data_IF_123444495609
#
_entry.id   IF_123444495609
#
_cell.length_a   1.000
_cell.length_b   1.000
_cell.length_c   1.000
_cell.angle_alpha   90.00
_cell.angle_beta   90.00
_cell.angle_gamma   90.00
#
_symmetry.space_group_name_H-M   'P 1'
#
loop_
_entity.id
_entity.type
_entity.pdbx_description
1 polymer ?
#
# COMPACT_ATOMS: atom_id res chain seq x y z
N UNK A 1 3.61 8.61 12.69
CA UNK A 1 2.80 7.57 12.52
C UNK A 1 1.98 7.62 10.75
N UNK A 2 2.17 6.39 10.79
CA UNK A 2 1.76 6.24 9.19
C UNK A 2 0.49 6.25 8.64
N UNK A 3 -0.07 7.02 7.75
CA UNK A 3 -1.35 6.85 6.76
C UNK A 3 -2.45 6.21 7.51
N UNK A 4 -2.03 4.89 7.38
CA UNK A 4 -2.96 3.42 7.88
C UNK A 4 -3.29 3.69 9.29
N UNK A 5 -2.19 4.14 10.35
CA UNK A 5 -2.37 4.13 11.50
C UNK A 5 -3.54 5.55 11.86
N UNK A 6 -3.52 6.73 11.44
CA UNK A 6 -4.62 7.67 11.01
C UNK A 6 -5.85 6.96 10.67
N UNK A 7 -5.99 6.41 9.63
CA UNK A 7 -7.11 5.90 8.68
C UNK A 7 -7.47 5.01 9.55
N UNK A 8 -6.96 3.96 10.42
CA UNK A 8 -7.35 2.78 11.42
C UNK A 8 -8.15 3.76 12.53
N UNK A 9 -8.21 4.89 12.86
CA UNK A 9 -8.66 5.24 14.28
C UNK A 9 -9.56 5.97 13.50
N UNK A 10 -10.52 5.98 12.20
CA UNK A 10 -11.92 5.96 11.66
C UNK A 10 -11.99 5.30 10.42
N UNK A 11 -12.02 3.83 10.70
CA UNK A 11 -11.38 2.51 9.36
C UNK A 11 -13.51 3.14 8.63
N UNK A 12 -13.11 3.25 7.33
CA UNK A 12 -14.58 4.04 6.01
C UNK A 12 -14.66 2.28 6.63
N UNK A 13 -16.19 2.30 6.11
CA UNK A 13 -17.14 1.56 6.23
C UNK A 13 -17.36 0.87 4.72
N UNK A 14 -16.97 2.07 3.93
CA UNK A 14 -17.57 1.68 2.32
C UNK A 14 -16.26 1.15 1.67
N UNK A 15 -15.27 1.89 1.94
CA UNK A 15 -14.14 0.53 1.18
C UNK A 15 -13.30 0.48 1.86
N UNK A 16 -12.00 -0.10 1.60
CA UNK A 16 -10.67 -0.79 2.04
C UNK A 16 -9.71 0.17 1.54
N UNK A 17 -8.91 0.75 2.75
CA UNK A 17 -7.48 1.31 1.87
C UNK A 17 -6.52 0.75 1.93
N UNK A 18 -5.38 0.62 1.10
CA UNK A 18 -4.25 0.13 0.57
C UNK A 18 -3.50 1.77 0.53
N UNK A 19 -2.27 1.96 1.26
CA UNK A 19 -1.45 2.81 1.08
C UNK A 19 -0.02 2.55 1.24
N UNK A 20 0.75 2.91 0.57
CA UNK A 20 2.61 2.84 0.87
C UNK A 20 3.02 4.23 0.28
N UNK A 21 3.95 4.32 0.61
CA UNK A 21 4.84 5.34 0.37
C UNK A 21 5.93 5.61 -1.05
N UNK A 22 5.81 4.26 -1.00
CA UNK A 22 6.80 3.46 -2.21
C UNK A 22 5.63 3.49 -3.51
N UNK A 23 6.65 3.86 -4.70
CA UNK A 23 5.70 4.08 -5.74
C UNK A 23 5.46 2.39 -6.97
N UNK A 24 4.79 1.71 -6.20
CA UNK A 24 4.23 0.36 -6.92
C UNK A 24 2.79 0.53 -7.00
N UNK A 25 2.78 0.01 -8.22
CA UNK A 25 1.61 -0.82 -8.94
C UNK A 25 0.44 -1.55 -7.63
N UNK A 26 -0.33 -0.73 -6.82
CA UNK A 26 -1.49 -2.03 -5.61
C UNK A 26 -2.32 -2.34 -6.51
N UNK A 27 -2.32 -3.10 -7.80
CA UNK A 27 -3.39 -3.68 -8.49
C UNK A 27 -2.41 -4.35 -9.95
N UNK A 28 -3.04 -5.80 -9.32
CA UNK A 28 -2.71 -7.04 -9.92
C UNK A 28 -2.92 -6.62 -11.74
N UNK A 29 -1.96 -6.48 -12.98
CA UNK A 29 -1.91 -6.26 -14.31
C UNK A 29 -1.63 -7.52 -14.91
N UNK A 30 -2.56 -7.89 -14.78
CA UNK A 30 -2.21 -9.85 -15.40
C UNK A 30 -1.15 -9.43 -16.61
N UNK A 31 -1.25 -9.15 -17.40
CA UNK A 31 -0.28 -8.53 -18.87
C UNK A 31 1.20 -8.42 -18.65
N UNK A 32 1.31 -7.26 -17.36
CA UNK A 32 2.84 -6.56 -17.14
C UNK A 32 3.22 -8.25 -16.09
N UNK A 33 2.81 -8.71 -15.59
CA UNK A 33 3.09 -10.31 -14.26
C UNK A 33 3.26 -11.43 -15.20
N UNK A 34 2.42 -11.49 -16.66
CA UNK A 34 3.10 -12.70 -17.15
C UNK A 34 4.02 -12.54 -18.12
N UNK A 35 5.24 -13.33 -18.18
CA UNK A 35 6.19 -13.08 -19.06
C UNK A 35 5.76 -13.87 -20.52
N UNK A 36 4.74 -14.47 -20.33
CA UNK A 36 4.35 -15.40 -21.91
C UNK A 36 3.48 -14.84 -22.52
N UNK A 37 2.90 -13.28 -21.79
CA UNK A 37 1.86 -12.39 -22.72
C UNK A 37 2.91 -11.64 -23.63
N UNK A 38 2.31 -11.62 -25.27
CA UNK A 38 2.85 -11.12 -26.00
C UNK A 38 3.37 -9.54 -25.65
N UNK A 39 2.74 -8.58 -25.05
CA UNK A 39 2.65 -7.56 -24.35
C UNK A 39 2.86 -7.32 -23.75
N UNK A 40 3.92 -8.13 -22.64
CA UNK A 40 5.07 -8.10 -21.40
C UNK A 40 5.90 -6.81 -20.92
N UNK A 41 7.08 -7.16 -22.13
CA UNK A 41 7.67 -6.41 -22.25
C UNK A 41 7.40 -4.67 -22.95
N UNK A 42 6.72 -4.42 -23.75
CA UNK A 42 5.95 -3.27 -23.43
C UNK A 42 5.23 -2.58 -22.58
N UNK A 43 4.59 -3.15 -21.68
CA UNK A 43 3.52 -2.91 -20.37
C UNK A 43 4.86 -2.70 -19.27
N UNK A 44 5.66 -3.70 -19.37
CA UNK A 44 6.64 -3.28 -18.25
C UNK A 44 7.46 -2.01 -18.19
N UNK A 45 7.87 -2.18 -19.85
CA UNK A 45 8.63 -0.35 -19.98
C UNK A 45 7.92 0.21 -19.54
N UNK A 46 6.47 0.59 -20.36
CA UNK A 46 5.65 1.70 -19.59
C UNK A 46 5.16 1.62 -18.42
N UNK A 47 5.27 1.09 -17.19
CA UNK A 47 5.06 0.82 -15.93
C UNK A 47 6.50 1.60 -15.71
N UNK A 48 7.55 0.75 -15.73
CA UNK A 48 9.16 1.68 -15.40
C UNK A 48 8.90 3.49 -15.89
N UNK A 49 8.65 3.83 -17.27
CA UNK A 49 8.48 4.64 -17.13
C UNK A 49 7.54 5.90 -16.84
N UNK A 50 6.56 5.31 -16.32
CA UNK A 50 5.73 6.06 -15.42
C UNK A 50 6.57 7.03 -14.38
N UNK A 51 6.08 8.49 -14.70
CA UNK A 51 6.35 9.23 -13.93
C UNK A 51 6.20 9.13 -12.14
N UNK A 52 6.86 8.60 -11.48
CA UNK A 52 6.75 8.95 -9.69
C UNK A 52 6.36 10.21 -9.04
N UNK A 53 5.45 11.12 -9.99
CA UNK A 53 5.21 11.98 -8.86
C UNK A 53 3.30 12.13 -8.99
N UNK A 54 3.18 12.94 -8.01
CA UNK A 54 1.86 12.87 -7.13
C UNK A 54 1.69 11.59 -6.62
N UNK A 55 0.07 11.51 -6.24
CA UNK A 55 -0.33 10.17 -5.72
C UNK A 55 -1.07 9.29 -6.81
N UNK A 56 -0.34 8.38 -6.84
CA UNK A 56 -0.94 6.92 -7.58
C UNK A 56 -2.39 5.97 -6.98
N UNK A 57 -3.00 6.56 -7.39
CA UNK A 57 -4.51 6.00 -6.53
C UNK A 57 -4.80 5.29 -8.01
N UNK A 58 -5.88 4.25 -7.70
CA UNK A 58 -7.20 3.94 -8.30
C UNK A 58 -8.20 3.21 -7.33
N UNK A 59 -9.33 2.82 -7.82
CA UNK A 59 -10.54 2.27 -7.35
C UNK A 59 -10.63 1.15 -7.87
N UNK A 60 -10.73 -0.03 -6.46
CA UNK A 60 -11.16 -1.39 -7.18
C UNK A 60 -12.46 -1.62 -6.66
N UNK A 61 -13.34 -2.94 -7.76
CA UNK A 61 -14.20 -3.17 -7.32
C UNK A 61 -14.30 -4.72 -7.43
N UNK A 62 -14.56 -5.74 -6.81
CA UNK A 62 -14.38 -7.45 -6.74
C UNK A 62 -15.58 -7.85 -7.12
N UNK A 63 -15.32 -8.91 -7.06
CA UNK A 63 -16.36 -10.02 -7.06
C UNK A 63 -17.15 -9.79 -5.76
N UNK A 64 -16.14 -10.02 -4.62
CA UNK A 64 -17.21 -9.27 -3.14
C UNK A 64 -17.75 -8.30 -2.87
N UNK A 65 -17.48 -7.32 -4.15
CA UNK A 65 -18.40 -6.08 -3.61
C UNK A 65 -19.88 -6.33 -4.12
N UNK A 66 -20.05 -7.05 -5.63
CA UNK A 66 -20.95 -7.71 -5.64
C UNK A 66 -21.43 -8.32 -7.18
N UNK A 67 -22.59 -8.89 -7.54
CA UNK A 67 -22.79 -10.44 -8.34
C UNK A 67 -22.46 -9.54 -9.68
N UNK A 68 -23.43 -8.08 -9.53
CA UNK A 68 -23.40 -8.04 -11.37
C UNK A 68 -22.17 -6.99 -11.29
N UNK A 69 -21.75 -6.91 -12.77
CA UNK A 69 -20.79 -6.18 -12.94
C UNK A 69 -21.24 -4.40 -13.09
N UNK A 70 -22.16 -4.46 -14.05
CA UNK A 70 -22.94 -3.10 -13.54
C UNK A 70 -22.86 -2.16 -12.69
N UNK A 71 -23.15 -3.01 -11.13
CA UNK A 71 -23.41 -2.61 -10.01
C UNK A 71 -21.62 -2.21 -9.59
N UNK A 72 -20.80 -3.51 -9.50
CA UNK A 72 -19.26 -3.02 -9.74
C UNK A 72 -18.84 -1.78 -10.40
N UNK A 73 -19.14 -1.56 -11.45
CA UNK A 73 -18.65 -0.44 -12.32
C UNK A 73 -19.19 0.94 -11.91
N UNK A 74 -20.59 1.06 -11.81
CA UNK A 74 -21.67 1.71 -10.68
C UNK A 74 -20.32 2.22 -9.26
N UNK A 75 -20.90 1.37 -8.50
CA UNK A 75 -19.65 1.74 -7.54
C UNK A 75 -18.43 2.03 -7.35
N UNK A 76 -17.60 1.64 -8.41
CA UNK A 76 -16.16 2.16 -8.40
C UNK A 76 -16.58 3.40 -9.26
N UNK A 77 -17.16 3.91 -9.69
CA UNK A 77 -17.11 5.07 -10.33
C UNK A 77 -17.75 6.45 -9.32
N UNK A 78 -18.76 5.64 -8.68
CA UNK A 78 -19.00 7.03 -7.25
C UNK A 78 -17.88 6.73 -6.47
N UNK A 79 -17.10 5.98 -6.30
CA UNK A 79 -16.17 6.06 -4.98
C UNK A 79 -15.02 6.68 -5.58
N UNK A 80 -14.75 6.48 -6.86
CA UNK A 80 -13.42 7.73 -7.75
C UNK A 80 -14.30 8.93 -8.06
N UNK A 81 -15.42 9.09 -7.70
CA UNK A 81 -15.72 10.50 -8.19
C UNK A 81 -15.71 11.16 -6.87
N UNK A 82 -16.30 10.47 -5.72
CA UNK A 82 -16.55 11.24 -4.45
C UNK A 82 -15.14 11.70 -3.75
N UNK A 83 -13.90 10.74 -4.50
CA UNK A 83 -12.25 11.19 -4.03
C UNK A 83 -12.16 12.53 -5.07
N UNK A 84 -12.07 12.29 -6.02
CA UNK A 84 -11.99 13.05 -7.09
C UNK A 84 -12.72 14.92 -6.81
N UNK A 85 -13.81 14.61 -6.37
CA UNK A 85 -14.61 16.02 -5.86
C UNK A 85 -14.36 16.47 -4.71
N UNK A 86 -13.52 15.62 -3.69
CA UNK A 86 -13.01 15.97 -2.07
C UNK A 86 -11.60 16.47 -2.74
N UNK A 87 -10.82 16.00 -3.55
CA UNK A 87 -9.53 16.58 -4.10
C UNK A 87 -9.66 17.87 -4.92
N UNK A 88 -10.61 18.27 -5.60
CA UNK A 88 -10.76 19.08 -5.88
C UNK A 88 -11.41 20.55 -5.23
N UNK A 89 -11.96 19.87 -4.39
CA UNK A 89 -12.66 20.66 -3.12
C UNK A 89 -11.46 21.38 -1.98
N UNK A 90 -10.06 20.57 -2.05
CA UNK A 90 -9.19 20.63 -0.97
C UNK A 90 -8.07 21.55 -2.05
N UNK A 91 -8.40 22.12 -3.58
CA UNK A 91 -6.82 22.53 -4.16
C UNK A 91 -6.53 21.73 -4.66
N UNK A 92 -6.34 20.28 -4.60
CA UNK A 92 -5.36 19.28 -5.45
C UNK A 92 -6.12 18.93 -6.83
N UNK A 93 -5.30 18.86 -7.68
CA UNK A 93 -5.08 17.95 -8.98
C UNK A 93 -5.88 16.43 -8.85
N UNK A 94 -6.45 15.38 -9.72
CA UNK A 94 -6.52 14.34 -9.75
C UNK A 94 -5.86 13.56 -9.44
N UNK A 95 -4.38 14.03 -9.65
CA UNK A 95 -3.39 13.14 -9.60
C UNK A 95 -2.99 13.39 -8.03
N UNK A 96 -3.50 14.44 -7.23
CA UNK A 96 -2.80 14.33 -6.00
C UNK A 96 -1.58 15.72 -5.82
N UNK A 97 -1.98 16.20 -7.11
CA UNK A 97 -0.76 17.43 -6.69
C UNK A 97 -1.35 18.62 -6.90
N UNK A 98 -0.71 19.37 -6.13
CA UNK A 98 -1.54 20.59 -5.53
C UNK A 98 -1.69 21.52 -6.74
N UNK A 99 -2.93 21.99 -7.05
CA UNK A 99 -3.27 22.87 -7.58
C UNK A 99 -2.71 24.65 -7.42
N UNK A 100 -2.76 25.18 -8.18
CA UNK A 100 -1.79 26.54 -7.94
C UNK A 100 -2.53 27.35 -6.82
N UNK A 101 -1.54 27.94 -5.79
CA UNK A 101 -2.53 28.87 -4.80
C UNK A 101 -3.18 29.82 -5.20
N UNK A 102 -3.68 29.72 -6.38
CA UNK A 102 -4.94 31.26 -6.79
C UNK A 102 -6.17 30.20 -6.44
N UNK A 103 -6.42 28.96 -6.46
CA UNK A 103 -8.04 28.26 -6.69
C UNK A 103 -7.99 27.98 -5.09
N UNK A 104 -7.38 27.82 -4.07
CA UNK A 104 -7.85 27.30 -2.64
C UNK A 104 -8.59 28.49 -1.88
N UNK A 105 -9.37 28.30 -1.30
CA UNK A 105 -10.09 29.23 -0.32
C UNK A 105 -9.24 29.09 0.83
N UNK A 106 -8.09 30.01 0.86
CA UNK A 106 -8.03 30.91 2.28
C UNK A 106 -7.50 29.30 3.80
N UNK A 107 -7.02 28.50 3.15
CA UNK A 107 -6.24 28.12 4.40
C UNK A 107 -4.96 28.50 4.71
N UNK A 108 -4.69 28.73 5.72
CA UNK A 108 -3.64 29.91 6.24
C UNK A 108 -2.55 28.91 6.65
N UNK A 109 -3.00 28.12 6.97
CA UNK A 109 -2.09 26.64 6.96
C UNK A 109 -1.47 26.13 6.03
N UNK A 110 -2.05 25.86 4.68
CA UNK A 110 -1.67 25.41 3.83
C UNK A 110 -0.28 26.18 2.96
N UNK A 111 -0.70 27.74 3.06
CA UNK A 111 -0.04 29.11 2.48
C UNK A 111 1.06 29.00 3.44
N UNK A 112 1.27 28.48 4.53
CA UNK A 112 2.60 28.52 5.63
C UNK A 112 3.37 27.92 5.40
N UNK A 113 2.56 26.59 4.54
CA UNK A 113 3.58 25.37 4.40
C UNK A 113 4.15 25.89 3.51
N UNK A 114 3.48 26.28 2.56
CA UNK A 114 4.14 26.87 0.65
C UNK A 114 5.25 27.91 0.72
N UNK A 115 5.22 28.88 2.27
CA UNK A 115 6.01 29.83 2.76
C UNK A 115 7.41 29.12 3.14
N UNK A 116 7.20 27.80 3.84
CA UNK A 116 8.12 26.91 4.20
C UNK A 116 8.98 26.64 3.59
N UNK A 117 8.68 26.26 2.02
CA UNK A 117 9.78 25.46 0.82
C UNK A 117 9.50 23.94 1.21
N UNK A 118 8.13 23.45 1.53
CA UNK A 118 7.99 22.31 1.59
C UNK A 118 6.66 21.97 0.55
N UNK A 119 6.87 21.22 -0.40
CA UNK A 119 6.11 20.76 -1.57
C UNK A 119 5.12 19.70 -0.49
N UNK A 120 3.61 20.33 -0.80
CA UNK A 120 2.30 20.08 -0.66
C UNK A 120 1.61 18.83 -1.47
N UNK A 121 2.71 18.44 -2.45
CA UNK A 121 1.97 17.12 -3.07
C UNK A 121 2.08 15.68 -2.48
N UNK A 122 0.65 15.40 -2.65
CA UNK A 122 0.54 14.36 -2.11
C UNK A 122 1.14 12.97 -3.18
N UNK A 123 2.17 12.40 -2.18
CA UNK A 123 2.61 11.26 -3.09
C UNK A 123 2.57 9.92 -2.85
N UNK A 124 3.05 9.03 -3.70
CA UNK A 124 2.65 7.55 -2.82
C UNK A 124 1.74 6.67 -4.07
N UNK A 125 1.85 5.63 -3.54
CA UNK A 125 0.14 4.44 -4.19
C UNK A 125 -0.37 4.11 -2.97
N UNK A 126 -1.95 4.44 -3.40
CA UNK A 126 -3.14 4.39 -2.98
C UNK A 126 -4.01 3.22 -3.78
N UNK A 127 -4.67 2.12 -2.83
CA UNK A 127 -5.54 1.50 -3.34
C UNK A 127 -6.92 1.57 -2.95
N UNK A 128 -8.12 1.82 -3.15
CA UNK A 128 -9.00 1.80 -2.86
C UNK A 128 -9.59 1.01 -3.36
N UNK A 129 -10.56 -0.09 -2.43
CA UNK A 129 -11.27 -1.27 -2.68
C UNK A 129 -12.47 -1.33 -2.11
N UNK A 130 -13.57 -0.90 -3.29
CA UNK A 130 -15.10 -1.41 -3.04
C UNK A 130 -15.78 -1.94 -1.88
N UNK A 131 -16.37 -2.03 -0.92
CA UNK A 131 -17.21 -3.17 0.18
C UNK A 131 -18.57 -2.54 -0.49
N UNK A 132 -19.51 -3.89 -0.10
CA UNK A 132 -20.31 -3.84 -0.12
C UNK A 132 -21.55 -2.52 0.34
N UNK A 133 -20.97 -2.35 1.73
CA UNK A 133 -21.96 -1.11 2.76
C UNK A 133 -21.67 -0.07 1.38
N UNK A 134 -21.38 0.25 0.25
CA UNK A 134 -21.18 1.75 -0.39
C UNK A 134 -22.03 1.40 -1.26
N UNK A 135 -22.87 0.25 -1.64
CA UNK A 135 -23.55 0.15 -2.80
C UNK A 135 -25.31 1.03 -2.31
N UNK A 136 -25.63 0.74 -0.87
CA UNK A 136 -26.89 1.88 0.09
C UNK A 136 -26.37 2.77 0.44
N UNK A 137 -25.15 3.29 0.23
CA UNK A 137 -24.69 3.94 1.25
C UNK A 137 -24.62 5.85 0.26
N UNK A 138 -25.47 6.46 1.26
CA UNK A 138 -25.66 7.79 0.66
C UNK A 138 -24.24 8.52 0.19
N UNK A 139 -24.39 8.86 -0.72
CA UNK A 139 -22.82 10.00 -1.44
C UNK A 139 -22.13 10.52 -0.94
N UNK A 140 -22.82 11.05 0.37
CA UNK A 140 -22.40 12.63 1.75
C UNK A 140 -21.98 11.52 2.46
N UNK A 141 -22.22 10.23 3.01
CA UNK A 141 -21.14 9.41 4.09
C UNK A 141 -20.36 9.15 3.15
N UNK A 142 -20.01 8.56 1.53
CA UNK A 142 -18.98 8.46 0.99
C UNK A 142 -17.97 9.38 1.06
N UNK A 143 -18.22 10.64 1.12
CA UNK A 143 -17.67 11.72 0.04
C UNK A 143 -16.80 12.48 1.71
N UNK A 144 -17.78 12.31 3.02
CA UNK A 144 -17.26 12.36 4.40
C UNK A 144 -15.96 11.50 4.58
N UNK A 145 -16.22 10.03 4.05
CA UNK A 145 -15.19 9.12 4.15
C UNK A 145 -13.84 9.17 3.74
N UNK A 146 -14.17 9.61 2.11
CA UNK A 146 -13.05 10.06 1.38
C UNK A 146 -12.39 11.68 1.84
N UNK A 147 -13.07 12.69 2.24
CA UNK A 147 -12.36 13.61 3.06
C UNK A 147 -11.50 13.07 4.09
N UNK A 148 -12.04 12.09 5.02
CA UNK A 148 -11.11 11.51 6.36
C UNK A 148 -9.85 11.59 5.69
N UNK A 149 -10.12 10.59 4.83
CA UNK A 149 -8.93 9.80 4.22
C UNK A 149 -8.11 10.49 3.91
N UNK A 150 -8.23 11.95 2.74
CA UNK A 150 -7.62 12.73 2.49
C UNK A 150 -6.92 13.70 3.42
N UNK A 151 -7.70 13.86 4.52
CA UNK A 151 -6.67 14.53 5.88
C UNK A 151 -5.43 14.00 6.41
N UNK A 152 -6.45 12.55 6.37
CA UNK A 152 -4.94 11.66 6.62
C UNK A 152 -3.90 11.45 5.97
N UNK A 153 -3.98 11.71 4.37
CA UNK A 153 -2.95 11.51 3.67
C UNK A 153 -1.96 13.06 3.47
N UNK A 154 -2.83 14.04 3.92
CA UNK A 154 -2.24 15.17 4.11
C UNK A 154 -1.39 15.66 5.68
N UNK A 155 -2.07 15.15 6.77
CA UNK A 155 -1.47 14.84 8.07
C UNK A 155 -0.23 14.28 7.82
N UNK A 156 -0.41 12.69 7.19
CA UNK A 156 1.15 11.82 6.81
C UNK A 156 2.44 12.68 6.55
N UNK A 157 2.13 13.38 5.44
CA UNK A 157 3.36 14.36 4.54
C UNK A 157 3.43 15.40 5.01
N UNK A 158 3.15 15.57 5.88
CA UNK A 158 3.40 16.91 6.77
C UNK A 158 4.61 16.30 8.30
N UNK A 159 5.11 15.42 8.20
CA UNK A 159 5.83 14.52 8.78
C UNK A 159 7.37 14.80 8.14
N UNK A 160 8.54 14.71 9.02
CA UNK A 160 9.79 14.55 8.30
C UNK A 160 9.46 13.20 8.22
N UNK A 161 10.41 12.71 6.93
CA UNK A 161 10.48 11.39 6.17
C UNK A 161 11.54 11.11 7.34
N UNK A 162 10.63 9.96 8.37
CA UNK A 162 12.05 9.14 9.10
C UNK A 162 12.58 8.03 7.81
N UNK A 163 13.50 7.72 7.52
CA UNK A 163 13.93 6.41 7.00
C UNK A 163 14.57 5.64 7.70
N UNK A 164 14.08 4.54 8.17
CA UNK A 164 14.18 3.67 9.52
C UNK A 164 15.53 3.05 8.84
N UNK A 165 16.27 2.99 7.19
CA UNK A 165 17.18 2.34 6.88
C UNK A 165 18.19 3.39 6.71
N UNK A 166 18.56 4.69 7.18
CA UNK A 166 19.57 5.44 7.06
C UNK A 166 20.13 5.52 8.96
N UNK A 167 19.44 4.81 9.89
CA UNK A 167 19.55 5.56 11.54
C UNK A 167 21.28 4.10 11.31
N UNK A 168 21.54 3.85 10.76
CA UNK A 168 22.73 2.62 10.90
C UNK A 168 24.05 2.99 10.80
N UNK A 169 24.42 4.27 10.48
CA UNK A 169 25.71 4.82 10.26
C UNK A 169 26.55 5.14 10.88
N UNK A 170 26.11 5.85 11.85
CA UNK A 170 26.58 6.60 12.76
C UNK A 170 26.57 5.91 14.72
N UNK A 171 27.00 5.00 14.13
CA UNK A 171 27.51 4.24 16.11
C UNK A 171 29.13 4.18 15.66
N UNK A 172 29.80 4.95 16.72
CA UNK A 172 30.91 4.96 16.95
C UNK A 172 31.46 3.42 17.49
N UNK A 173 32.28 2.89 16.42
CA UNK A 173 32.78 0.93 16.68
C UNK A 173 33.68 1.57 17.43
N UNK A 174 33.49 1.56 18.77
CA UNK A 174 34.68 1.01 20.20
C UNK A 174 35.27 0.27 20.06
N UNK A 175 36.59 0.30 19.60
CA UNK A 175 37.33 -1.66 20.00
C UNK A 175 38.13 -1.19 21.50
N UNK A 176 37.21 -2.24 21.63
CA UNK A 176 37.92 -2.15 23.31
C UNK A 176 38.42 -4.00 23.28
N UNK A 177 40.28 -3.74 23.03
CA UNK A 177 40.22 -5.51 23.00
C UNK A 177 40.33 -5.81 25.30
N UNK A 178 40.76 -6.61 25.08
CA UNK A 178 41.39 -7.72 26.07
C UNK A 178 40.73 -9.13 26.68
N UNK A 179 41.48 -10.21 25.73
CA UNK A 179 42.14 -10.85 26.78
C UNK A 179 41.40 -11.58 28.17
N UNK A 180 41.12 -13.17 27.72
CA UNK A 180 42.02 -14.16 28.04
C UNK A 180 42.12 -14.30 29.46
N UNK A 181 41.56 -15.24 30.30
CA UNK A 181 42.05 -17.03 30.62
C UNK A 181 41.26 -17.60 31.53
N UNK A 182 40.49 -18.86 31.82
CA UNK A 182 41.05 -20.21 32.68
C UNK A 182 39.38 -20.18 33.15
N UNK A 183 38.84 -21.41 33.36
CA UNK A 183 39.12 -22.68 33.46
C UNK A 183 38.36 -23.65 33.87
N UNK A 184 37.25 -24.29 33.58
CA UNK A 184 37.54 -26.30 34.23
C UNK A 184 36.65 -26.72 33.82
N UNK A 185 37.39 -27.95 32.85
CA UNK A 185 36.41 -29.14 32.60
C UNK A 185 35.94 -29.98 33.63
N UNK A 186 34.58 -30.49 33.62
CA UNK A 186 34.58 -32.41 33.92
C UNK A 186 33.87 -32.89 33.41
N UNK A 187 33.79 -34.42 32.84
CA UNK A 187 33.42 -35.18 31.94
C UNK A 187 31.84 -35.33 31.86
N UNK A 188 31.46 -35.82 30.87
CA UNK A 188 30.18 -36.47 30.59
C UNK A 188 29.82 -37.95 31.30
N UNK A 189 29.12 -38.79 30.51
CA UNK A 189 28.59 -39.34 29.84
C UNK A 189 26.91 -39.64 29.79
N UNK A 190 26.69 -40.53 28.63
CA UNK A 190 25.78 -41.83 28.59
C UNK A 190 24.25 -41.56 29.02
N UNK A 191 23.52 -41.94 27.32
CA UNK A 191 22.34 -42.44 27.29
C UNK A 191 21.92 -42.06 25.40
N UNK A 192 21.74 -43.04 24.75
CA UNK A 192 21.13 -43.92 23.42
C UNK A 192 19.83 -43.40 23.12
N UNK A 193 20.71 -43.15 21.49
CA UNK A 193 20.31 -43.76 20.46
C UNK A 193 18.83 -44.21 19.89
N UNK A 194 17.92 -43.69 18.76
CA UNK A 194 17.15 -44.30 17.70
C UNK A 194 17.00 -43.17 16.85
N UNK A 195 17.49 -42.89 15.69
CA UNK A 195 17.28 -43.12 14.81
C UNK A 195 15.85 -42.98 13.75
N UNK A 196 15.74 -42.46 12.40
CA UNK A 196 14.80 -41.60 11.58
C UNK A 196 13.76 -43.04 11.32
N UNK A 197 12.76 -42.06 10.94
CA UNK A 197 11.43 -43.58 10.52
C UNK A 197 11.27 -42.65 8.96
N UNK A 198 11.45 -43.75 8.15
CA UNK A 198 10.80 -43.47 6.43
C UNK A 198 9.80 -44.34 6.46
N UNK A 199 8.79 -43.64 5.38
CA UNK A 199 7.76 -44.62 4.60
C UNK A 199 6.60 -43.64 4.22
N UNK A 200 6.54 -42.81 3.13
CA UNK A 200 5.93 -43.79 1.51
C UNK A 200 4.74 -44.15 1.73
N UNK A 201 4.13 -43.09 0.90
CA UNK A 201 2.69 -43.69 -0.27
C UNK A 201 2.46 -42.93 -1.01
N UNK A 202 2.72 -44.27 -2.03
CA UNK A 202 2.63 -43.68 -3.59
C UNK A 202 1.13 -43.45 -3.88
N UNK A 203 0.42 -42.50 -4.66
CA UNK A 203 -1.34 -42.56 -5.01
C UNK A 203 -0.99 -43.36 -6.80
N UNK A 204 -2.11 -44.13 -7.19
CA UNK A 204 -1.93 -45.03 -8.19
C UNK A 204 -2.44 -44.32 -9.35
N UNK A 205 -1.88 -44.18 -10.70
CA UNK A 205 -1.87 -44.36 -12.04
C UNK A 205 -3.57 -44.56 -12.44
N UNK A 206 -4.67 -44.33 -12.49
CA UNK A 206 -6.03 -44.88 -13.14
C UNK A 206 -5.90 -44.68 -15.12
N UNK A 207 -5.63 -45.65 -15.38
CA UNK A 207 -5.74 -46.22 -16.65
C UNK A 207 -7.08 -45.85 -17.36
N UNK A 208 -7.60 -44.82 -18.00
CA UNK A 208 -8.81 -44.69 -18.94
C UNK A 208 -8.75 -45.79 -19.93
N UNK A 209 -10.05 -46.37 -20.20
CA UNK A 209 -10.33 -47.25 -20.99
C UNK A 209 -11.48 -46.71 -22.01
N UNK A 210 -10.65 -47.36 -23.26
CA UNK A 210 -11.66 -46.72 -24.24
C UNK A 210 -12.54 -47.23 -24.56
N UNK A 211 -13.95 -46.82 -25.11
CA UNK A 211 -14.75 -47.07 -25.75
C UNK A 211 -15.67 -45.96 -26.74
#
# INVERSE_FOLDING_TARGET
MSVLSLVAKQPPKTFKVYYTTVYKSLFTNHVATDPAHPLYETQRRRQAEKKKEGLWWHATAGADSAKSSCIRTWARRRLRNAVVDELKARGYDETGKFAKPKDVPQRADLMARVGAGRTLDLKGSLRLHVQPPLIPAKYVDIRAEAGALIDALESATNRPFHNPLAATKDAPREYASERSTKGRSFYNPLAASAQPSPHRTQRPVVKSRQR
#
